data_IF_470036369507
#
_entry.id   IF_470036369507
#
_cell.length_a   1.000
_cell.length_b   1.000
_cell.length_c   1.000
_cell.angle_alpha   90.00
_cell.angle_beta   90.00
_cell.angle_gamma   90.00
#
_symmetry.space_group_name_H-M   'P 1'
#
loop_
_entity.id
_entity.type
_entity.pdbx_description
1 polymer ?
#
# COMPACT_ATOMS: atom_id res chain seq x y z
N UNK A 1 -3.97 31.01 -5.13
CA UNK A 1 -4.19 30.35 -4.32
C UNK A 1 -5.31 30.58 -3.29
N UNK A 2 -6.62 29.65 -3.32
CA UNK A 2 -7.68 30.32 -2.95
C UNK A 2 -7.85 29.67 -1.16
N UNK A 3 -9.16 31.11 -0.86
CA UNK A 3 -9.33 30.52 1.01
C UNK A 3 -9.57 29.51 1.29
N UNK A 4 -10.51 29.30 0.29
CA UNK A 4 -11.12 27.73 0.63
C UNK A 4 -10.44 26.55 0.52
N UNK A 5 -9.03 26.69 0.23
CA UNK A 5 -8.04 25.53 0.15
C UNK A 5 -7.31 25.63 1.69
N UNK A 6 -7.43 26.69 2.13
CA UNK A 6 -6.79 26.93 3.54
C UNK A 6 -7.83 26.14 4.47
N UNK A 7 -9.01 26.65 4.46
CA UNK A 7 -10.17 25.99 5.25
C UNK A 7 -10.46 24.81 5.21
N UNK A 8 -10.45 24.10 3.94
CA UNK A 8 -9.81 22.55 4.12
C UNK A 8 -9.13 22.16 4.70
N UNK A 9 -7.37 22.33 4.33
CA UNK A 9 -6.79 21.58 5.25
C UNK A 9 -6.58 21.74 6.44
N UNK A 10 -7.13 22.86 6.94
CA UNK A 10 -7.65 23.62 8.48
C UNK A 10 -8.17 22.28 9.00
N UNK A 11 -9.30 21.73 8.58
CA UNK A 11 -10.65 21.36 8.50
C UNK A 11 -9.84 19.15 8.84
N UNK A 12 -8.92 19.08 7.89
CA UNK A 12 -8.83 18.10 7.80
C UNK A 12 -7.67 17.54 8.69
N UNK A 13 -6.47 18.58 9.25
CA UNK A 13 -5.57 18.43 10.44
C UNK A 13 -6.45 18.33 11.53
N UNK A 14 -7.36 19.27 11.78
CA UNK A 14 -8.30 18.91 13.39
C UNK A 14 -9.02 17.71 13.12
N UNK A 15 -9.34 17.31 12.47
CA UNK A 15 -10.06 15.74 12.56
C UNK A 15 -8.77 14.67 12.28
N UNK A 16 -7.50 15.04 11.77
CA UNK A 16 -6.78 14.09 12.08
C UNK A 16 -6.16 14.16 13.20
N UNK A 17 -5.97 14.96 14.23
CA UNK A 17 -5.14 15.25 15.14
C UNK A 17 -6.36 15.01 16.27
N UNK A 18 -7.59 15.04 16.39
CA UNK A 18 -8.93 14.62 17.32
C UNK A 18 -8.68 13.27 17.58
N UNK A 19 -8.43 12.59 16.22
CA UNK A 19 -8.59 10.84 16.24
C UNK A 19 -7.39 10.59 16.35
N UNK A 20 -6.07 11.05 16.47
CA UNK A 20 -5.25 10.49 16.08
C UNK A 20 -4.54 10.14 14.47
N UNK A 21 -5.60 10.09 13.99
CA UNK A 21 -5.83 8.87 12.48
C UNK A 21 -4.12 9.30 12.11
N UNK A 22 -3.29 10.16 12.03
CA UNK A 22 -2.50 10.35 10.86
C UNK A 22 -1.61 9.16 11.50
N UNK A 23 -1.02 8.66 12.39
CA UNK A 23 -0.54 7.27 12.98
C UNK A 23 -1.13 6.28 12.00
N UNK A 24 -2.10 6.02 11.94
CA UNK A 24 -3.01 4.91 11.37
C UNK A 24 -3.05 4.93 9.86
N UNK A 25 -3.04 5.92 9.13
CA UNK A 25 -3.16 6.13 8.05
C UNK A 25 -1.32 6.03 7.71
N UNK A 26 -0.61 6.18 8.26
CA UNK A 26 1.10 5.96 7.52
C UNK A 26 1.11 4.67 7.84
N UNK A 27 0.41 3.93 8.85
CA UNK A 27 0.76 2.38 8.53
C UNK A 27 0.19 1.77 7.80
N UNK A 28 -0.96 1.97 7.05
CA UNK A 28 -1.93 0.95 6.16
C UNK A 28 -1.45 1.45 4.69
N UNK A 29 -0.84 3.05 4.46
CA UNK A 29 0.06 3.43 3.90
C UNK A 29 1.11 2.23 3.51
N UNK A 30 1.96 1.93 4.40
CA UNK A 30 3.50 1.35 4.28
C UNK A 30 2.92 -0.11 4.26
N UNK A 31 2.09 -0.46 5.08
CA UNK A 31 1.95 -2.13 5.05
C UNK A 31 1.38 -2.33 3.66
N UNK A 32 -0.10 -1.91 3.38
CA UNK A 32 -0.30 -2.20 1.77
C UNK A 32 0.44 -1.92 0.57
N UNK A 33 0.94 -0.43 0.77
CA UNK A 33 2.00 -0.42 -0.25
C UNK A 33 2.98 -1.31 -0.53
N UNK A 34 3.35 -1.99 0.83
CA UNK A 34 4.35 -3.18 1.13
C UNK A 34 3.88 -4.36 -0.13
N UNK A 35 2.85 -4.83 -0.24
CA UNK A 35 1.99 -5.70 -0.23
C UNK A 35 1.62 -5.58 -1.65
N UNK A 36 1.32 -4.44 -2.16
CA UNK A 36 1.74 -3.85 -3.70
C UNK A 36 2.64 -4.06 -4.17
N UNK A 37 3.68 -3.60 -3.89
CA UNK A 37 5.12 -4.04 -4.65
C UNK A 37 5.87 -5.44 -4.16
N UNK A 38 5.61 -6.12 -3.31
CA UNK A 38 6.05 -7.81 -2.79
C UNK A 38 5.20 -8.72 -4.17
N UNK A 39 3.36 -7.93 -4.29
CA UNK A 39 2.58 -8.91 -5.08
C UNK A 39 3.17 -8.95 -6.60
N UNK A 40 3.84 -7.91 -7.31
CA UNK A 40 4.21 -7.40 -8.31
C UNK A 40 5.65 -8.02 -8.65
N UNK A 41 6.53 -7.97 -7.53
CA UNK A 41 7.59 -8.75 -7.41
C UNK A 41 7.32 -9.92 -7.47
N UNK A 42 6.46 -10.49 -6.74
CA UNK A 42 6.44 -12.11 -6.75
C UNK A 42 5.98 -12.77 -8.14
N UNK A 43 4.89 -11.97 -9.17
CA UNK A 43 4.44 -12.74 -10.44
C UNK A 43 5.22 -12.19 -11.75
N UNK A 44 6.14 -11.28 -11.39
CA UNK A 44 7.04 -11.23 -12.00
C UNK A 44 8.11 -11.85 -12.02
N UNK A 45 8.71 -12.24 -10.98
CA UNK A 45 9.90 -13.30 -10.68
C UNK A 45 9.04 -14.29 -11.08
N UNK A 46 8.03 -15.42 -10.68
CA UNK A 46 7.60 -16.19 -11.33
C UNK A 46 6.92 -16.30 -12.79
N UNK A 47 6.64 -15.45 -13.60
CA UNK A 47 6.11 -15.22 -14.83
C UNK A 47 7.74 -15.33 -15.66
N UNK A 48 8.87 -15.19 -14.76
CA UNK A 48 9.69 -14.90 -15.47
C UNK A 48 10.69 -16.66 -15.92
N UNK A 49 10.47 -17.35 -14.08
CA UNK A 49 10.81 -18.36 -14.07
C UNK A 49 9.80 -19.71 -14.55
N UNK A 50 8.83 -19.51 -15.20
CA UNK A 50 7.36 -19.58 -15.86
C UNK A 50 7.93 -19.44 -17.57
N UNK A 51 8.91 -18.68 -18.27
CA UNK A 51 8.99 -18.33 -19.43
C UNK A 51 7.61 -17.58 -19.97
N UNK A 52 7.21 -16.76 -19.10
CA UNK A 52 5.98 -16.01 -19.99
C UNK A 52 6.38 -14.96 -20.62
N UNK A 53 6.73 -14.74 -22.20
CA UNK A 53 6.63 -14.39 -23.12
C UNK A 53 5.70 -12.77 -23.60
N UNK A 54 4.85 -13.26 -23.52
CA UNK A 54 3.66 -11.72 -23.28
C UNK A 54 3.85 -10.98 -22.39
N UNK A 55 4.23 -9.59 -22.85
CA UNK A 55 3.78 -8.65 -21.71
C UNK A 55 2.47 -8.40 -20.68
N UNK A 56 1.82 -8.41 -21.87
CA UNK A 56 0.41 -8.20 -21.93
C UNK A 56 -0.42 -8.93 -20.63
N UNK A 57 -0.18 -10.50 -20.56
CA UNK A 57 0.04 -11.32 -19.43
C UNK A 57 0.25 -10.45 -18.39
N UNK A 58 1.62 -9.73 -17.85
CA UNK A 58 1.84 -9.60 -16.72
C UNK A 58 1.62 -8.32 -16.38
N UNK A 59 1.04 -7.51 -17.29
CA UNK A 59 0.01 -5.94 -17.14
C UNK A 59 -1.22 -6.44 -16.59
N UNK A 60 -1.63 -7.58 -16.87
CA UNK A 60 -3.12 -7.89 -16.58
C UNK A 60 -3.04 -8.84 -15.58
N UNK A 61 -1.78 -9.14 -15.05
CA UNK A 61 -1.91 -10.36 -13.65
C UNK A 61 -1.40 -9.11 -12.56
N UNK A 62 -0.73 -8.27 -12.77
CA UNK A 62 -0.58 -7.11 -12.15
C UNK A 62 -1.44 -6.09 -11.53
N UNK A 63 -1.98 -6.01 -12.70
CA UNK A 63 -2.93 -4.69 -12.19
C UNK A 63 -4.12 -5.11 -12.18
N UNK A 64 -4.17 -6.29 -12.08
CA UNK A 64 -5.77 -7.11 -11.47
C UNK A 64 -5.66 -7.74 -10.00
N UNK A 65 -3.85 -7.85 -9.85
CA UNK A 65 -3.73 -8.05 -8.40
C UNK A 65 -4.14 -6.85 -7.34
N UNK A 66 -3.16 -5.53 -8.22
CA UNK A 66 -3.35 -4.43 -7.45
C UNK A 66 -5.09 -3.76 -7.48
N UNK A 67 -5.36 -3.92 -8.44
CA UNK A 67 -7.02 -3.72 -8.26
C UNK A 67 -7.96 -4.50 -6.82
N UNK A 68 -7.59 -5.87 -7.27
CA UNK A 68 -7.90 -6.79 -5.91
C UNK A 68 -7.36 -6.21 -4.49
N UNK A 69 -6.39 -6.06 -4.50
CA UNK A 69 -5.80 -5.49 -2.97
C UNK A 69 -6.24 -4.45 -2.65
N UNK A 70 -6.36 -3.42 -3.77
CA UNK A 70 -6.93 -1.98 -3.35
C UNK A 70 -8.23 -2.04 -3.08
N UNK A 71 -9.17 -2.74 -3.55
CA UNK A 71 -10.86 -2.72 -3.27
C UNK A 71 -10.30 -3.38 -1.86
N UNK A 72 -9.54 -4.77 -2.00
CA UNK A 72 -10.09 -5.23 -0.34
C UNK A 72 -9.52 -4.57 0.87
N UNK A 73 -8.06 -3.62 0.55
CA UNK A 73 -7.65 -2.97 1.34
C UNK A 73 -8.29 -1.73 1.79
N UNK A 74 -9.47 -0.97 0.70
CA UNK A 74 -9.95 -0.27 1.11
C UNK A 74 -11.48 -0.85 1.86
N UNK A 75 -12.54 -1.55 1.43
CA UNK A 75 -13.75 -2.10 2.24
C UNK A 75 -12.71 -2.52 3.70
N UNK A 76 -11.98 -3.46 3.65
CA UNK A 76 -10.93 -4.19 4.69
C UNK A 76 -11.02 -2.98 5.52
N UNK A 77 -10.27 -1.85 5.75
CA UNK A 77 -9.81 -0.88 6.32
C UNK A 77 -11.16 -0.02 6.95
N UNK A 78 -11.91 0.29 5.64
CA UNK A 78 -13.28 0.83 6.04
C UNK A 78 -14.05 0.01 7.14
N UNK A 79 -14.33 -0.84 6.59
CA UNK A 79 -15.14 -2.08 7.75
C UNK A 79 -14.20 -1.88 8.91
N UNK A 80 -13.24 -2.01 9.67
CA UNK A 80 -12.06 -1.92 10.65
C UNK A 80 -12.08 -0.98 11.44
N UNK A 81 -11.96 0.44 10.71
CA UNK A 81 -12.30 1.49 11.43
C UNK A 81 -13.53 1.89 11.58
N UNK A 82 -14.65 1.68 10.72
CA UNK A 82 -15.91 2.03 11.54
C UNK A 82 -16.10 1.38 12.54
N UNK A 83 -16.12 0.08 12.58
CA UNK A 83 -16.07 -0.80 14.10
C UNK A 83 -15.28 -0.38 15.02
N UNK A 84 -14.55 0.31 14.90
CA UNK A 84 -13.15 0.75 15.87
C UNK A 84 -13.91 2.55 16.35
N UNK A 85 -14.21 3.20 15.30
CA UNK A 85 -14.82 4.64 15.86
C UNK A 85 -16.49 4.07 16.48
N UNK A 86 -17.15 3.49 15.70
CA UNK A 86 -18.56 3.26 16.35
C UNK A 86 -18.47 2.79 18.06
N UNK A 87 -17.36 1.72 18.33
CA UNK A 87 -17.24 1.43 19.27
C UNK A 87 -16.67 2.70 20.18
N UNK A 88 -15.40 3.70 20.22
CA UNK A 88 -14.99 4.91 20.54
C UNK A 88 -16.51 5.86 20.91
N UNK A 89 -17.02 6.05 19.97
CA UNK A 89 -17.83 7.19 19.84
C UNK A 89 -18.99 6.31 21.51
N UNK A 90 -19.38 5.18 21.14
CA UNK A 90 -20.19 4.74 22.27
C UNK A 90 -20.19 4.74 23.83
N UNK A 91 -18.96 4.36 24.09
CA UNK A 91 -17.90 4.54 24.91
C UNK A 91 -17.88 5.38 25.65
N UNK A 92 -17.46 6.72 24.96
CA UNK A 92 -17.41 7.99 25.07
C UNK A 92 -19.01 8.92 25.46
N UNK A 93 -20.04 8.64 24.89
CA UNK A 93 -21.16 8.52 25.28
C UNK A 93 -21.74 7.83 26.26
N UNK A 94 -21.22 7.05 26.76
CA UNK A 94 -21.29 6.47 28.20
C UNK A 94 -20.61 7.46 29.50
N UNK A 95 -19.62 7.39 29.02
CA UNK A 95 -18.69 8.22 30.13
C UNK A 95 -19.24 9.45 29.80
N UNK A 96 -19.82 10.79 29.03
CA UNK A 96 -20.18 11.69 29.12
C UNK A 96 -21.35 12.01 29.60
N UNK A 97 -22.15 11.37 29.56
CA UNK A 97 -23.61 10.95 29.41
C UNK A 97 -24.51 11.85 28.34
N UNK A 98 -24.22 11.29 27.35
CA UNK A 98 -24.55 11.97 25.92
C UNK A 98 -23.98 13.09 25.56
N UNK A 99 -23.32 13.43 25.82
CA UNK A 99 -23.04 15.14 25.92
C UNK A 99 -21.45 15.06 25.42
N UNK A 100 -21.19 14.48 23.88
CA UNK A 100 -20.22 14.07 23.04
C UNK A 100 -20.11 15.39 22.08
N UNK A 101 -18.69 16.05 22.12
CA UNK A 101 -19.39 16.98 20.90
C UNK A 101 -19.55 16.66 19.15
N UNK A 102 -19.98 17.42 18.65
CA UNK A 102 -20.62 17.07 17.29
C UNK A 102 -19.37 16.64 16.31
N UNK A 103 -18.36 17.24 16.63
CA UNK A 103 -16.73 17.52 16.03
C UNK A 103 -16.36 16.12 15.94
N UNK A 104 -16.89 15.40 17.36
CA UNK A 104 -15.82 13.91 17.04
C UNK A 104 -16.62 12.89 16.17
N UNK A 105 -18.07 13.14 16.17
CA UNK A 105 -19.13 12.03 14.84
C UNK A 105 -18.24 12.88 13.47
N UNK A 106 -17.84 13.70 13.38
CA UNK A 106 -17.72 14.32 11.77
C UNK A 106 -16.02 13.84 11.65
N UNK A 107 -15.27 13.89 12.28
CA UNK A 107 -13.74 13.69 12.66
C UNK A 107 -13.65 11.65 12.88
N UNK A 108 -14.69 11.32 12.78
CA UNK A 108 -14.59 10.00 12.78
C UNK A 108 -15.18 9.18 11.88
N UNK A 109 -16.20 9.58 10.75
CA UNK A 109 -16.64 9.62 9.41
C UNK A 109 -15.89 9.75 8.42
N UNK A 110 -15.24 11.44 9.25
CA UNK A 110 -13.94 11.86 7.62
C UNK A 110 -12.75 10.57 8.11
N UNK A 111 -12.18 9.87 8.74
CA UNK A 111 -11.02 9.41 9.36
C UNK A 111 -10.97 8.06 8.33
N UNK A 112 -12.65 7.32 8.83
CA UNK A 112 -12.70 5.71 8.24
C UNK A 112 -12.33 5.97 7.09
N UNK A 113 -13.19 6.47 6.04
CA UNK A 113 -12.89 6.96 4.36
C UNK A 113 -11.81 7.45 4.62
N UNK A 114 -10.87 8.59 4.54
CA UNK A 114 -9.84 8.90 4.93
C UNK A 114 -8.55 7.99 4.58
N UNK A 115 -8.76 6.63 5.75
CA UNK A 115 -7.42 5.64 6.08
C UNK A 115 -8.16 4.83 5.23
N UNK A 116 -9.58 4.40 4.53
CA UNK A 116 -9.88 3.25 3.33
C UNK A 116 -9.10 3.60 2.44
N UNK A 117 -8.95 5.43 1.68
CA UNK A 117 -8.96 5.37 0.59
C UNK A 117 -7.28 5.65 0.57
N UNK A 118 -6.36 5.85 1.63
CA UNK A 118 -4.81 5.85 1.55
C UNK A 118 -4.72 4.30 2.00
N UNK A 119 -5.34 3.24 2.25
CA UNK A 119 -4.92 1.83 1.96
C UNK A 119 -5.35 1.38 1.15
N UNK A 120 -5.90 1.47 0.18
CA UNK A 120 -6.62 1.24 -1.01
C UNK A 120 -5.73 1.53 -2.21
N UNK A 121 -5.60 2.99 -2.06
CA UNK A 121 -4.20 3.26 -3.05
C UNK A 121 -2.89 3.36 -2.97
N UNK A 122 -2.61 2.55 -1.73
CA UNK A 122 -0.98 2.32 -1.56
C UNK A 122 -0.84 0.88 -2.60
N UNK A 123 -1.18 0.10 -2.66
CA UNK A 123 -0.76 -0.80 -3.66
C UNK A 123 -0.88 -0.21 -5.10
N UNK A 124 -1.60 0.17 -6.15
CA UNK A 124 -1.61 0.82 -6.81
C UNK A 124 -0.77 1.42 -6.83
N UNK A 125 -0.15 2.58 -6.18
CA UNK A 125 0.81 3.29 -6.24
C UNK A 125 2.35 2.72 -6.56
N UNK A 126 2.43 1.71 -5.11
CA UNK A 126 3.75 0.48 -5.82
C UNK A 126 4.00 0.06 -6.41
N UNK A 127 2.72 -0.69 -6.59
CA UNK A 127 2.24 -1.83 -7.76
C UNK A 127 3.06 -1.27 -9.05
N UNK A 128 2.40 -0.13 -9.41
CA UNK A 128 2.52 0.62 -10.80
C UNK A 128 3.90 1.09 -11.28
N UNK A 129 4.75 1.43 -10.11
CA UNK A 129 6.12 1.55 -10.60
C UNK A 129 7.02 0.38 -11.25
N UNK A 130 6.63 -0.64 -10.83
CA UNK A 130 7.26 -2.02 -11.18
C UNK A 130 6.29 -2.71 -12.73
N UNK A 131 5.08 -2.18 -13.00
CA UNK A 131 4.35 -3.19 -13.86
C UNK A 131 4.96 -2.00 -15.22
N UNK A 132 5.43 -0.45 -15.43
CA UNK A 132 5.61 0.66 -16.35
C UNK A 132 7.26 -0.24 -17.39
N UNK A 133 7.68 -0.81 -16.60
CA UNK A 133 8.63 -1.88 -17.84
C UNK A 133 8.06 -2.24 -18.88
N UNK A 134 7.04 -3.22 -18.42
CA UNK A 134 6.07 -3.92 -19.52
C UNK A 134 5.07 -3.16 -20.39
N UNK A 135 4.59 -1.89 -19.59
CA UNK A 135 3.65 -1.03 -20.75
C UNK A 135 4.82 -1.10 -21.78
N UNK A 136 6.71 0.09 -21.53
CA UNK A 136 7.21 0.11 -22.63
C UNK A 136 7.45 -1.64 -23.60
N UNK A 137 7.60 -2.35 -23.03
CA UNK A 137 7.67 -3.73 -23.69
C UNK A 137 6.71 -4.08 -25.14
N UNK A 138 5.61 -3.83 -24.03
CA UNK A 138 3.84 -3.96 -25.19
C UNK A 138 4.05 -2.93 -26.21
N UNK A 139 4.32 -1.66 -25.99
CA UNK A 139 4.90 -1.06 -27.04
C UNK A 139 6.13 -1.05 -28.00
N UNK A 140 6.55 -2.09 -27.45
CA UNK A 140 7.78 -2.17 -28.61
C UNK A 140 9.20 -1.00 -28.25
N UNK A 141 8.78 -0.13 -27.09
CA UNK A 141 10.11 0.06 -26.88
C UNK A 141 11.35 -0.20 -25.91
N UNK A 142 11.21 -1.76 -25.68
CA UNK A 142 12.20 -2.11 -24.80
C UNK A 142 12.00 -3.93 -25.05
N UNK A 143 13.05 -4.37 -24.50
CA UNK A 143 12.90 -5.70 -25.30
C UNK A 143 12.34 -6.49 -23.76
N UNK A 144 11.58 -7.51 -23.92
CA UNK A 144 11.02 -8.32 -22.70
C UNK A 144 11.59 -8.75 -21.67
N UNK A 145 12.87 -9.44 -21.77
CA UNK A 145 14.10 -9.15 -21.09
C UNK A 145 14.44 -8.25 -20.20
N UNK A 146 14.53 -7.06 -20.92
CA UNK A 146 15.36 -6.02 -20.34
C UNK A 146 13.85 -5.32 -19.24
N UNK A 147 12.49 -5.58 -19.62
CA UNK A 147 11.35 -5.46 -18.89
C UNK A 147 11.29 -6.62 -17.66
N UNK A 148 11.80 -7.14 -17.53
CA UNK A 148 11.76 -8.09 -16.79
C UNK A 148 13.10 -7.78 -15.76
N UNK A 149 13.76 -7.40 -15.70
CA UNK A 149 15.42 -6.84 -14.86
C UNK A 149 14.45 -6.07 -14.19
N UNK A 150 14.70 -4.80 -15.02
CA UNK A 150 13.64 -3.63 -14.77
C UNK A 150 13.21 -3.62 -14.14
N UNK A 151 12.27 -4.36 -13.96
CA UNK A 151 10.38 -4.79 -13.38
C UNK A 151 11.07 -5.18 -11.64
N UNK A 152 12.27 -5.99 -11.48
CA UNK A 152 12.65 -6.15 -10.16
C UNK A 152 12.95 -5.78 -9.52
N UNK A 153 14.05 -5.07 -10.48
CA UNK A 153 15.03 -4.06 -9.59
C UNK A 153 13.98 -2.80 -9.14
N UNK A 154 13.17 -2.34 -9.93
CA UNK A 154 11.91 -1.34 -9.27
C UNK A 154 11.39 -1.73 -8.11
N UNK A 155 10.91 -3.09 -8.11
CA UNK A 155 10.08 -3.48 -6.59
C UNK A 155 11.27 -3.53 -5.82
N UNK A 156 12.47 -4.61 -6.23
CA UNK A 156 13.24 -4.27 -4.64
C UNK A 156 13.45 -2.96 -4.41
N UNK A 157 13.86 -1.90 -5.69
CA UNK A 157 13.98 -0.42 -4.98
C UNK A 157 13.11 -0.15 -4.10
N UNK A 158 11.39 -0.19 -4.50
CA UNK A 158 10.42 0.50 -3.89
C UNK A 158 10.32 -0.22 -2.56
N UNK A 159 10.59 -1.71 -2.61
CA UNK A 159 10.70 -1.87 -1.28
C UNK A 159 11.71 -1.63 0.09
N UNK A 160 12.74 -1.34 -0.53
CA UNK A 160 13.93 -0.81 0.20
C UNK A 160 13.65 0.85 0.56
N UNK A 161 12.84 1.31 -0.49
CA UNK A 161 12.48 3.01 0.43
C UNK A 161 11.33 3.24 1.04
N UNK A 162 10.31 2.38 1.24
CA UNK A 162 9.18 1.72 1.83
C UNK A 162 9.68 1.31 3.50
N UNK A 163 11.04 0.05 3.35
CA UNK A 163 11.81 0.20 4.41
C UNK A 163 11.95 1.24 5.18
N UNK A 164 13.10 2.02 4.11
CA UNK A 164 13.88 3.38 4.68
C UNK A 164 12.18 4.14 5.73
N UNK A 165 11.44 4.44 4.87
CA UNK A 165 10.18 5.07 5.37
C UNK A 165 9.87 5.03 7.14
N UNK A 166 9.73 3.45 6.56
CA UNK A 166 9.25 3.25 7.77
C UNK A 166 10.06 3.20 9.14
N UNK A 167 11.57 3.02 8.92
CA UNK A 167 12.56 3.10 9.67
C UNK A 167 12.82 4.66 10.13
N UNK A 168 12.72 5.54 9.54
CA UNK A 168 12.33 7.39 9.78
C UNK A 168 11.07 7.39 10.33
N UNK A 169 9.69 6.98 10.60
CA UNK A 169 8.88 6.83 11.32
C UNK A 169 8.90 6.11 12.17
N UNK A 170 9.61 5.08 12.90
CA UNK A 170 10.21 4.37 13.91
C UNK A 170 10.94 5.15 14.78
N UNK A 171 11.76 6.12 14.34
CA UNK A 171 12.48 7.05 15.04
C UNK A 171 13.95 6.16 14.90
N UNK A 172 14.68 5.20 13.90
CA UNK A 172 15.42 4.15 14.18
C UNK A 172 15.84 4.19 12.92
N UNK A 173 16.92 2.94 12.25
CA UNK A 173 18.21 3.44 11.66
C UNK A 173 17.23 3.12 10.04
N UNK A 174 16.90 4.07 9.42
CA UNK A 174 16.21 3.64 8.33
C UNK A 174 16.57 2.48 6.88
N UNK A 175 18.21 3.05 7.54
CA UNK A 175 18.37 1.32 6.79
C UNK A 175 18.70 0.07 6.79
N UNK A 176 18.55 0.04 8.26
CA UNK A 176 18.49 -1.22 8.69
C UNK A 176 16.36 -1.96 8.05
N UNK A 177 16.12 -0.91 8.36
CA UNK A 177 14.78 -1.62 7.99
C UNK A 177 14.47 -1.75 6.22
N UNK A 178 15.05 -0.88 5.50
CA UNK A 178 15.32 -1.11 4.49
C UNK A 178 15.91 -2.58 3.49
N UNK A 179 17.31 -2.41 4.53
CA UNK A 179 17.69 -4.04 4.33
C UNK A 179 16.74 -5.23 4.42
N UNK A 180 16.16 -5.00 5.36
CA UNK A 180 14.93 -6.30 6.05
C UNK A 180 13.97 -6.29 5.40
N UNK A 181 13.27 -5.06 4.64
CA UNK A 181 12.70 -5.37 3.56
C UNK A 181 12.81 -6.19 1.76
N UNK A 182 14.03 -6.16 1.51
CA UNK A 182 15.15 -6.53 0.72
C UNK A 182 15.34 -8.01 0.69
N UNK A 183 15.48 -8.37 2.49
CA UNK A 183 15.43 -10.00 3.04
C UNK A 183 14.17 -10.36 2.56
N UNK A 184 13.50 -10.29 2.69
CA UNK A 184 11.88 -10.64 2.73
C UNK A 184 11.66 -10.44 1.24
N UNK A 185 11.99 -9.57 0.12
CA UNK A 185 11.94 -9.85 -0.82
C UNK A 185 12.80 -11.18 -1.52
N UNK A 186 13.90 -11.50 -0.91
CA UNK A 186 14.45 -12.56 -1.33
C UNK A 186 14.58 -13.46 -0.42
N UNK A 187 13.73 -13.99 0.63
CA UNK A 187 13.44 -15.32 1.00
C UNK A 187 11.27 -15.26 -0.19
N UNK A 188 10.88 -14.36 -0.57
CA UNK A 188 9.45 -14.67 -1.52
C UNK A 188 10.39 -15.21 -2.34
N UNK A 189 11.94 -14.74 -3.41
CA UNK A 189 12.13 -15.54 -4.35
C UNK A 189 12.90 -16.27 -3.74
N UNK A 190 13.27 -16.81 -3.02
CA UNK A 190 13.55 -18.66 -2.45
C UNK A 190 12.55 -19.15 -2.69
N UNK A 191 11.53 -18.79 -1.89
CA UNK A 191 9.89 -19.46 -1.84
C UNK A 191 9.91 -19.95 -3.08
N UNK A 192 9.50 -18.97 -4.16
CA UNK A 192 8.65 -19.45 -5.43
C UNK A 192 9.57 -20.13 -6.14
N UNK A 193 10.97 -20.03 -6.27
CA UNK A 193 11.96 -20.99 -6.66
C UNK A 193 12.02 -22.51 -5.91
N UNK A 194 11.94 -22.84 -4.67
CA UNK A 194 11.52 -24.11 -4.19
C UNK A 194 9.95 -24.46 -4.60
N UNK A 195 9.42 -23.79 -4.69
CA UNK A 195 7.62 -24.01 -5.16
C UNK A 195 8.12 -24.60 -7.15
N UNK A 196 8.79 -23.98 -7.81
CA UNK A 196 9.12 -24.21 -9.03
C UNK A 196 9.55 -25.68 -9.14
N UNK A 197 10.66 -25.97 -8.33
CA UNK A 197 11.06 -27.45 -7.90
C UNK A 197 10.60 -28.66 -7.57
N UNK A 198 9.71 -28.37 -6.99
CA UNK A 198 8.29 -29.29 -6.78
C UNK A 198 6.85 -29.49 -7.64
N UNK A 199 7.22 -28.69 -8.37
CA UNK A 199 6.14 -28.35 -9.42
C UNK A 199 6.83 -28.91 -11.04
N UNK A 200 8.16 -28.81 -11.45
CA UNK A 200 9.00 -29.55 -12.02
C UNK A 200 9.05 -31.12 -11.74
#
# INVERSE_FOLDING_TARGET
MSKLFRSFFRKVSVYLKVTKATSIARRYFVMNGFDGAMTVFGIVLGSWIAGVSKPEILILASVGACLAMGLSGFFGAYMAEKAERDRHLKEMEKATHNNVDPIQYEASRFVEIYVALIDGLSPALTGIISIIPFIFASVGWMLLENAYMLSLALSLTSLFLLGIYLGKVARGNGWLYGVAMLIVGAFTALMIFLFQLFLG
#
